data_IF_406486250571
#
_entry.id   IF_406486250571
#
_cell.length_a   1.000
_cell.length_b   1.000
_cell.length_c   1.000
_cell.angle_alpha   90.00
_cell.angle_beta   90.00
_cell.angle_gamma   90.00
#
_symmetry.space_group_name_H-M   'P 1'
#
loop_
_entity.id
_entity.type
_entity.pdbx_description
1 polymer ?
#
# COMPACT_ATOMS: atom_id res chain seq x y z
N UNK A 1 -6.32 -10.41 22.38
CA UNK A 1 -7.59 -9.58 23.07
C UNK A 1 -8.01 -8.52 21.77
N UNK A 2 -9.37 -8.81 22.00
CA UNK A 2 -9.73 -7.52 20.83
C UNK A 2 -10.09 -5.94 21.45
N UNK A 3 -9.37 -5.04 21.01
CA UNK A 3 -10.10 -3.83 21.40
C UNK A 3 -11.29 -3.34 20.08
N UNK A 4 -12.43 -2.88 21.16
CA UNK A 4 -13.76 -2.46 19.73
C UNK A 4 -13.82 -0.75 19.55
N UNK A 5 -13.50 -0.68 18.14
CA UNK A 5 -13.87 1.28 18.04
C UNK A 5 -15.33 1.48 17.81
N UNK A 6 -16.17 1.88 18.45
CA UNK A 6 -17.15 1.90 18.76
C UNK A 6 -17.44 3.23 18.76
N UNK A 7 -16.75 4.23 17.86
CA UNK A 7 -17.24 5.59 17.68
C UNK A 7 -15.90 6.16 16.74
N UNK A 8 -16.61 7.22 15.86
CA UNK A 8 -15.25 7.80 14.73
C UNK A 8 -14.96 8.62 15.13
N UNK A 9 -14.85 9.34 16.60
CA UNK A 9 -14.05 10.15 17.03
C UNK A 9 -12.61 10.19 17.33
N UNK A 10 -11.94 11.20 17.23
CA UNK A 10 -10.48 11.39 17.34
C UNK A 10 -9.97 12.21 18.75
N UNK A 11 -8.86 12.51 19.22
CA UNK A 11 -8.67 13.34 20.20
C UNK A 11 -7.01 14.03 19.43
N UNK A 12 -7.28 15.51 20.64
CA UNK A 12 -5.85 15.70 20.20
C UNK A 12 -4.36 15.63 21.19
N UNK A 13 -3.13 16.18 21.03
CA UNK A 13 -2.04 15.41 21.93
C UNK A 13 -2.27 15.77 23.17
N UNK A 14 -2.90 17.02 23.66
CA UNK A 14 -3.47 17.80 25.03
C UNK A 14 -5.12 17.54 25.54
N UNK A 15 -5.68 16.64 24.91
CA UNK A 15 -7.06 16.34 25.00
C UNK A 15 -7.15 14.95 25.84
N UNK A 16 -8.43 15.28 26.14
CA UNK A 16 -8.69 13.75 26.87
C UNK A 16 -8.72 12.56 26.09
N UNK A 17 -8.24 11.60 26.11
CA UNK A 17 -8.20 10.19 25.25
C UNK A 17 -9.44 9.91 25.61
N UNK A 18 -10.16 9.93 24.16
CA UNK A 18 -11.60 9.18 23.93
C UNK A 18 -11.92 7.23 23.78
N UNK A 19 -12.31 6.70 24.94
CA UNK A 19 -12.41 5.36 24.46
C UNK A 19 -13.41 4.76 23.44
N UNK A 20 -13.32 4.08 22.72
CA UNK A 20 -13.85 3.47 21.86
C UNK A 20 -13.30 4.38 20.28
N UNK A 21 -12.44 4.73 20.56
CA UNK A 21 -11.99 5.57 18.83
C UNK A 21 -10.47 4.54 18.90
N UNK A 22 -10.29 4.61 17.49
CA UNK A 22 -9.16 3.67 16.64
C UNK A 22 -7.92 4.45 17.41
N UNK A 23 -8.11 5.92 17.58
CA UNK A 23 -6.42 6.08 18.62
C UNK A 23 -6.35 5.79 19.63
N UNK A 24 -7.13 5.61 20.17
CA UNK A 24 -7.14 4.68 22.18
C UNK A 24 -6.89 3.66 21.95
N UNK A 25 -7.46 2.67 20.91
CA UNK A 25 -7.07 1.03 21.04
C UNK A 25 -5.62 1.09 20.62
N UNK A 26 -4.97 2.19 20.16
CA UNK A 26 -3.46 2.50 19.08
C UNK A 26 -2.85 2.28 20.76
N UNK A 27 -3.11 4.05 21.01
CA UNK A 27 -2.14 4.53 22.07
C UNK A 27 -2.35 3.44 23.42
N UNK A 28 -4.08 3.42 23.80
CA UNK A 28 -4.08 3.21 25.29
C UNK A 28 -4.66 1.73 25.43
N UNK A 29 -4.47 0.44 24.56
CA UNK A 29 -5.05 -0.35 24.86
C UNK A 29 -4.32 -1.30 25.07
N UNK A 30 -4.47 -2.19 25.86
CA UNK A 30 -3.45 -3.31 26.03
C UNK A 30 -2.63 -4.18 25.35
N UNK A 31 -1.21 -4.29 25.16
CA UNK A 31 -0.31 -5.02 24.04
C UNK A 31 -0.30 -6.74 24.44
N UNK A 32 -0.62 -7.21 23.42
CA UNK A 32 -0.71 -7.58 22.05
C UNK A 32 -2.46 -7.36 21.85
N UNK A 33 -2.59 -7.06 20.62
CA UNK A 33 -4.12 -6.13 20.38
C UNK A 33 -4.48 -7.02 18.78
N UNK A 34 -5.67 -6.92 18.66
CA UNK A 34 -6.69 -6.78 17.74
C UNK A 34 -7.25 -5.74 17.99
N UNK A 35 -7.48 -4.51 16.87
CA UNK A 35 -8.46 -3.72 16.54
C UNK A 35 -9.17 -4.07 15.62
N UNK A 36 -10.23 -3.88 15.86
CA UNK A 36 -11.48 -3.93 15.48
C UNK A 36 -12.72 -2.90 15.57
N UNK A 37 -13.50 -3.39 14.81
CA UNK A 37 -14.44 -2.07 14.48
C UNK A 37 -16.39 -2.86 14.60
N UNK A 38 -16.70 -1.70 15.08
CA UNK A 38 -18.25 -2.21 15.29
C UNK A 38 -19.17 -0.51 14.92
N UNK A 39 -18.18 -0.26 13.98
CA UNK A 39 -18.91 1.43 12.89
C UNK A 39 -18.18 0.91 11.82
N UNK A 40 -18.36 1.72 10.90
CA UNK A 40 -18.21 2.48 9.55
C UNK A 40 -18.28 3.67 9.36
N UNK A 41 -17.33 4.31 8.99
CA UNK A 41 -17.30 5.76 8.22
C UNK A 41 -16.07 6.79 8.33
N UNK A 42 -15.52 7.83 8.40
CA UNK A 42 -14.85 8.16 7.92
C UNK A 42 -14.48 8.92 9.58
N UNK A 43 -13.12 9.17 9.83
CA UNK A 43 -12.23 9.38 11.13
C UNK A 43 -11.52 10.48 10.62
N UNK A 44 -12.35 11.55 11.48
CA UNK A 44 -11.41 12.98 10.86
C UNK A 44 -10.48 13.27 11.81
N UNK A 45 -9.28 12.58 11.42
CA UNK A 45 -7.65 12.74 12.71
C UNK A 45 -7.73 14.02 12.82
N UNK A 46 -7.03 14.51 14.01
CA UNK A 46 -6.57 15.85 14.69
C UNK A 46 -5.24 15.82 14.63
N UNK A 47 -4.61 14.35 14.40
CA UNK A 47 -3.11 15.05 14.39
C UNK A 47 -2.76 13.33 13.49
N UNK A 48 -1.12 13.09 13.25
CA UNK A 48 -0.85 11.97 12.53
C UNK A 48 -1.16 11.26 13.60
N UNK A 49 -1.44 9.75 13.04
CA UNK A 49 -1.30 8.41 13.90
C UNK A 49 -0.40 7.86 13.77
N UNK A 50 0.25 7.67 14.75
CA UNK A 50 1.76 6.64 14.86
C UNK A 50 1.22 5.30 15.57
N UNK A 51 2.25 4.13 14.95
CA UNK A 51 2.27 3.15 15.46
C UNK A 51 3.69 2.88 16.53
N UNK A 52 4.61 3.65 15.97
CA UNK A 52 5.89 4.00 17.28
C UNK A 52 5.56 3.84 18.21
N UNK A 53 6.36 3.18 19.36
CA UNK A 53 6.18 3.03 20.40
C UNK A 53 4.68 2.26 20.96
N UNK A 54 3.56 1.75 19.82
CA UNK A 54 2.64 1.05 20.15
C UNK A 54 2.56 -0.42 19.22
N UNK A 55 3.93 -1.26 19.52
CA UNK A 55 4.02 -2.38 18.53
C UNK A 55 2.79 -3.88 18.84
N UNK A 56 2.91 -4.31 18.16
CA UNK A 56 1.98 -6.24 18.76
C UNK A 56 0.16 -5.61 18.16
N UNK A 57 0.46 -4.89 16.88
CA UNK A 57 -1.23 -4.49 16.86
C UNK A 57 -1.56 -5.04 15.36
N UNK A 58 -2.48 -5.73 15.56
CA UNK A 58 -3.73 -5.81 14.23
C UNK A 58 -4.71 -4.77 13.88
N UNK A 59 -4.78 -4.13 12.78
CA UNK A 59 -6.22 -3.31 12.82
C UNK A 59 -6.64 -3.45 11.34
N UNK A 60 -8.29 -3.91 11.76
CA UNK A 60 -8.54 -5.07 10.70
C UNK A 60 -10.25 -4.86 10.29
N UNK A 61 -9.51 -3.52 8.99
CA UNK A 61 -10.93 -2.65 8.62
C UNK A 61 -11.99 -3.69 8.11
N UNK A 62 -11.58 -4.63 8.08
CA UNK A 62 -12.55 -5.75 7.42
C UNK A 62 -13.57 -6.28 8.41
N UNK A 63 -13.41 -5.65 9.68
CA UNK A 63 -14.46 -6.13 10.86
C UNK A 63 -15.55 -5.32 10.68
N UNK A 64 -15.26 -3.83 9.69
CA UNK A 64 -16.21 -2.55 10.04
C UNK A 64 -17.44 -3.00 9.09
N UNK A 65 -18.57 -2.69 10.14
CA UNK A 65 -20.09 -2.87 9.21
C UNK A 65 -20.42 -1.87 8.90
N UNK A 66 -20.75 -2.31 7.31
CA UNK A 66 -20.98 -1.45 5.96
C UNK A 66 -19.69 -0.85 5.19
N UNK A 67 -19.67 0.47 5.15
CA UNK A 67 -18.84 0.59 4.00
C UNK A 67 -17.00 0.81 4.41
N UNK A 68 -16.97 0.34 5.28
CA UNK A 68 -15.62 0.48 5.94
C UNK A 68 -14.95 1.74 6.18
N UNK A 69 -13.60 1.92 6.88
CA UNK A 69 -13.22 2.82 7.71
C UNK A 69 -12.34 3.70 6.18
N UNK A 70 -12.70 5.25 6.49
CA UNK A 70 -11.51 6.08 5.80
C UNK A 70 -10.46 6.80 7.30
N UNK A 71 -9.49 7.18 7.11
CA UNK A 71 -9.18 8.01 8.23
C UNK A 71 -8.14 9.14 7.08
N UNK A 72 -9.14 10.40 7.32
CA UNK A 72 -8.82 11.72 6.88
C UNK A 72 -8.12 12.85 7.28
N UNK A 73 -7.90 13.94 6.75
CA UNK A 73 -6.97 15.00 7.28
C UNK A 73 -5.19 14.96 7.81
N UNK A 74 -4.89 13.38 8.45
CA UNK A 74 -3.63 13.24 8.50
C UNK A 74 -2.80 11.77 8.17
N UNK A 75 -1.77 11.95 8.56
CA UNK A 75 -0.78 10.23 8.10
C UNK A 75 -1.63 9.14 9.01
N UNK A 76 -1.40 8.01 8.19
CA UNK A 76 -1.16 7.05 9.58
C UNK A 76 0.52 6.69 8.82
N UNK A 77 1.46 6.38 10.06
CA UNK A 77 2.66 6.16 10.01
C UNK A 77 3.28 5.21 10.88
N UNK A 78 4.28 4.41 10.98
CA UNK A 78 5.06 3.35 11.10
C UNK A 78 5.79 3.86 12.10
N UNK A 79 6.79 4.06 11.79
CA UNK A 79 7.53 5.32 12.47
C UNK A 79 8.29 6.10 11.23
N UNK A 80 8.84 7.11 11.96
CA UNK A 80 9.41 8.43 11.49
C UNK A 80 11.11 8.77 11.94
N UNK A 81 11.30 7.93 13.02
CA UNK A 81 12.61 8.06 13.53
C UNK A 81 13.72 7.56 12.15
N UNK A 82 15.06 7.82 12.44
CA UNK A 82 16.37 7.53 11.88
C UNK A 82 16.71 5.81 12.89
N UNK A 83 16.00 5.55 14.18
CA UNK A 83 16.11 4.13 15.00
C UNK A 83 15.21 3.06 14.72
N UNK A 84 15.79 2.44 14.17
CA UNK A 84 15.03 0.76 13.53
C UNK A 84 13.67 0.51 14.89
N UNK A 85 12.65 0.28 14.52
CA UNK A 85 11.85 -0.18 15.52
C UNK A 85 11.25 -1.14 15.06
N UNK A 86 10.46 -2.07 15.86
CA UNK A 86 10.18 -3.09 15.97
C UNK A 86 8.74 -2.94 16.19
N UNK A 87 7.72 -3.32 15.01
CA UNK A 87 6.20 -3.08 14.92
C UNK A 87 5.52 -4.12 14.99
N UNK A 88 5.84 -5.58 14.69
CA UNK A 88 4.80 -6.83 14.61
C UNK A 88 3.02 -6.16 14.65
N UNK A 89 3.06 -5.70 13.13
CA UNK A 89 1.64 -4.91 12.77
C UNK A 89 1.24 -5.54 11.59
N UNK A 90 -0.17 -5.81 11.34
CA UNK A 90 -1.03 -6.19 10.44
C UNK A 90 -2.12 -4.74 10.28
N UNK A 91 -1.82 -4.35 9.16
CA UNK A 91 -2.79 -3.36 8.82
C UNK A 91 -3.60 -3.80 7.45
N UNK A 92 -4.72 -3.70 7.62
CA UNK A 92 -5.56 -4.83 6.72
C UNK A 92 -7.39 -3.79 6.19
N UNK A 93 -7.37 -3.55 5.36
CA UNK A 93 -8.67 -3.32 4.35
C UNK A 93 -8.84 -1.61 5.10
N UNK A 94 -8.33 -1.00 5.09
CA UNK A 94 -8.44 0.71 5.37
C UNK A 94 -8.05 1.28 4.36
N UNK A 95 -8.91 2.62 4.11
CA UNK A 95 -8.58 3.85 3.25
C UNK A 95 -7.75 4.73 3.86
N UNK A 96 -6.63 5.70 3.86
CA UNK A 96 -5.80 6.80 4.53
C UNK A 96 -6.20 7.54 3.06
N UNK A 97 -6.60 8.59 3.17
CA UNK A 97 -6.77 9.62 2.40
C UNK A 97 -6.53 10.77 3.39
N UNK A 98 -5.59 11.36 3.48
CA UNK A 98 -5.19 12.57 4.22
C UNK A 98 -6.36 13.93 3.57
N UNK A 99 -5.87 13.99 2.58
CA UNK A 99 -6.29 15.55 1.67
C UNK A 99 -5.38 16.44 2.10
N UNK A 100 -5.59 17.63 2.08
CA UNK A 100 -5.32 19.27 1.83
C UNK A 100 -5.91 20.24 2.80
N UNK A 101 -6.74 19.73 3.41
CA UNK A 101 -7.58 20.65 4.24
C UNK A 101 -6.49 21.36 5.59
N UNK A 102 -5.59 20.99 6.44
CA UNK A 102 -4.80 21.71 6.94
C UNK A 102 -3.05 21.69 6.59
N UNK A 103 -3.03 23.44 6.30
CA UNK A 103 -1.78 23.89 5.99
C UNK A 103 -0.83 22.87 6.62
N UNK A 104 -0.62 22.42 7.67
CA UNK A 104 0.49 22.45 8.19
C UNK A 104 0.78 20.36 8.16
N UNK A 105 -0.13 19.78 7.41
CA UNK A 105 0.19 18.28 7.00
C UNK A 105 0.42 19.01 5.42
N UNK A 106 1.81 17.98 5.37
CA UNK A 106 2.67 17.73 3.89
C UNK A 106 3.68 16.53 3.95
N UNK A 107 2.74 15.39 4.89
CA UNK A 107 3.55 13.88 4.31
C UNK A 107 2.62 12.98 3.98
N UNK A 108 3.23 11.56 4.05
CA UNK A 108 2.28 10.57 3.18
C UNK A 108 1.01 10.00 3.72
N UNK A 109 0.36 9.27 3.16
CA UNK A 109 -0.67 9.00 3.32
C UNK A 109 -1.21 8.30 4.34
N UNK A 110 -0.05 7.02 4.05
CA UNK A 110 0.37 5.92 4.92
C UNK A 110 1.82 5.55 4.65
N UNK A 111 2.93 5.58 5.69
CA UNK A 111 4.08 4.92 5.48
C UNK A 111 4.99 4.93 6.67
N UNK A 112 5.95 4.79 6.38
CA UNK A 112 6.84 4.98 7.56
C UNK A 112 8.42 4.53 7.29
N UNK A 113 9.51 4.63 8.01
CA UNK A 113 10.76 4.31 7.59
C UNK A 113 11.22 3.39 8.77
N UNK A 114 12.68 2.21 8.49
CA UNK A 114 13.41 2.06 9.74
C UNK A 114 12.52 1.07 10.54
N UNK A 115 11.57 0.07 10.01
CA UNK A 115 10.97 -0.43 10.83
C UNK A 115 10.65 -1.96 10.38
N UNK A 116 10.45 -3.23 11.08
CA UNK A 116 10.67 -4.56 10.77
C UNK A 116 9.53 -5.35 11.45
N UNK A 117 9.35 -5.96 10.88
CA UNK A 117 8.04 -7.09 10.82
C UNK A 117 6.72 -6.36 10.68
N UNK A 118 6.11 -6.27 9.37
CA UNK A 118 5.06 -5.16 9.26
C UNK A 118 3.85 -6.20 7.66
N UNK A 119 3.23 -6.44 7.70
CA UNK A 119 2.26 -6.11 6.91
C UNK A 119 1.05 -5.59 6.04
N UNK A 120 1.04 -4.64 5.40
CA UNK A 120 0.08 -3.77 4.19
C UNK A 120 -1.12 -4.56 3.55
N UNK A 121 -2.11 -4.60 3.63
CA UNK A 121 -3.38 -5.55 3.03
C UNK A 121 -4.23 -4.91 2.84
N UNK A 122 -4.71 -5.15 1.33
CA UNK A 122 -5.68 -4.34 1.00
C UNK A 122 -6.05 -2.97 1.43
N UNK A 123 -5.25 -1.96 1.35
CA UNK A 123 -5.12 -0.77 2.23
C UNK A 123 -5.26 0.01 1.02
N UNK A 124 -6.02 0.75 0.72
CA UNK A 124 -6.41 1.84 -0.37
C UNK A 124 -5.77 3.69 0.58
N UNK A 125 -4.49 3.84 -0.43
CA UNK A 125 -3.91 5.35 0.07
C UNK A 125 -4.52 5.84 -1.22
N UNK A 126 -4.56 7.14 -0.45
CA UNK A 126 -4.92 8.69 -2.03
C UNK A 126 -4.50 9.91 -1.05
N UNK A 127 -4.61 10.95 -1.75
CA UNK A 127 -4.18 11.84 -1.60
C UNK A 127 -3.50 12.90 -0.70
N UNK A 128 -2.29 11.92 -0.61
CA UNK A 128 -0.92 12.28 0.07
C UNK A 128 -0.29 13.50 -0.63
N UNK A 129 0.26 14.36 0.10
CA UNK A 129 0.99 15.70 0.17
C UNK A 129 2.43 15.13 -0.25
N UNK A 130 2.92 14.67 0.25
CA UNK A 130 3.82 13.82 -0.11
C UNK A 130 3.87 12.67 -1.19
N UNK A 131 4.14 11.52 -0.21
CA UNK A 131 4.42 10.36 -1.03
C UNK A 131 2.87 9.72 -0.76
N UNK A 132 2.37 8.92 -1.55
CA UNK A 132 0.84 8.56 -0.81
C UNK A 132 1.37 6.95 -0.06
N UNK A 133 2.37 6.21 -0.51
CA UNK A 133 2.54 4.65 -0.26
C UNK A 133 4.02 4.65 -0.02
N UNK A 134 4.59 4.56 1.05
CA UNK A 134 5.68 5.60 1.53
C UNK A 134 6.39 4.15 2.27
N UNK A 135 7.36 3.49 1.81
CA UNK A 135 8.14 2.45 2.87
C UNK A 135 9.79 2.69 2.41
N UNK A 136 10.40 2.94 3.10
CA UNK A 136 11.70 3.08 3.34
C UNK A 136 12.42 2.31 4.62
N UNK A 137 13.43 1.79 4.13
CA UNK A 137 14.63 0.66 4.94
C UNK A 137 13.79 0.22 6.00
N UNK A 138 12.71 -0.79 5.66
CA UNK A 138 12.12 -1.70 6.71
C UNK A 138 12.23 -2.72 6.12
N UNK A 139 12.34 -3.92 7.39
CA UNK A 139 12.81 -5.26 6.92
C UNK A 139 11.41 -6.25 7.57
N UNK A 140 11.58 -7.33 6.81
CA UNK A 140 10.47 -8.23 6.79
C UNK A 140 8.70 -7.61 7.22
N UNK A 141 9.29 -6.90 5.56
CA UNK A 141 7.49 -6.35 5.39
C UNK A 141 7.40 -6.83 4.13
N UNK A 142 6.21 -6.50 4.15
CA UNK A 142 5.17 -6.86 2.75
C UNK A 142 4.38 -5.87 2.87
N UNK A 143 4.06 -5.03 1.37
CA UNK A 143 2.66 -4.11 1.12
C UNK A 143 2.34 -5.35 -0.55
N UNK A 144 1.08 -5.92 0.03
CA UNK A 144 0.05 -6.59 -0.99
C UNK A 144 -1.16 -6.05 -1.17
N UNK A 145 -1.84 -6.07 -2.75
CA UNK A 145 -2.80 -5.90 -2.90
C UNK A 145 -3.32 -4.20 -2.64
N UNK A 146 -2.65 -3.93 -2.46
CA UNK A 146 -3.24 -2.09 -1.99
C UNK A 146 -3.42 -0.98 -3.32
N UNK A 147 -3.92 0.04 -2.76
CA UNK A 147 -4.17 1.00 -4.27
C UNK A 147 -3.14 2.08 -3.26
N UNK A 148 -2.70 3.30 -4.41
CA UNK A 148 -1.55 4.28 -4.08
C UNK A 148 -2.11 4.85 -5.58
N UNK A 149 -3.21 5.97 -5.23
CA UNK A 149 -3.81 6.97 -5.65
C UNK A 149 -4.30 8.24 -5.86
N UNK A 150 -3.85 8.62 -6.80
CA UNK A 150 -4.10 10.43 -6.72
C UNK A 150 -3.80 11.25 -5.93
N UNK A 151 -2.10 11.28 -6.01
CA UNK A 151 -1.50 11.88 -4.82
C UNK A 151 -1.67 13.35 -5.50
N UNK A 152 -1.59 14.47 -4.23
CA UNK A 152 -2.11 16.15 -4.66
C UNK A 152 -0.77 16.80 -4.86
N UNK A 153 -0.68 17.10 -6.44
CA UNK A 153 0.48 17.58 -6.89
C UNK A 153 0.98 19.21 -6.48
N UNK A 154 0.06 19.90 -6.76
CA UNK A 154 0.63 21.89 -6.72
C UNK A 154 -0.54 21.79 -5.29
N UNK A 155 0.08 21.12 -3.36
CA UNK A 155 -0.84 21.39 -2.42
C UNK A 155 0.17 22.06 -1.39
N UNK A 156 -0.24 21.50 -0.53
CA UNK A 156 0.63 22.04 1.01
C UNK A 156 2.28 21.98 0.95
N UNK A 157 2.54 20.98 0.22
CA UNK A 157 3.82 20.33 0.03
C UNK A 157 5.00 21.74 0.08
N UNK A 158 5.99 22.53 0.94
CA UNK A 158 6.74 23.48 1.08
C UNK A 158 7.72 23.38 0.22
N UNK A 159 8.39 22.32 -0.87
CA UNK A 159 9.17 22.37 -1.37
C UNK A 159 8.66 22.50 -2.95
N UNK A 160 7.04 22.68 -2.74
CA UNK A 160 6.74 22.96 -4.41
C UNK A 160 5.75 21.85 -4.93
N UNK A 161 5.62 21.53 -6.03
CA UNK A 161 4.84 20.73 -6.62
C UNK A 161 5.29 19.01 -6.26
N UNK A 162 4.70 18.27 -5.86
CA UNK A 162 5.37 16.61 -5.34
C UNK A 162 4.24 15.80 -5.57
N UNK A 163 3.23 15.44 -6.34
CA UNK A 163 2.13 14.36 -6.66
C UNK A 163 2.84 13.36 -6.74
N UNK A 164 3.52 12.96 -5.39
CA UNK A 164 4.29 11.34 -5.61
C UNK A 164 3.60 10.18 -5.54
N UNK A 165 3.72 8.82 -5.77
CA UNK A 165 2.88 7.77 -5.85
C UNK A 165 3.44 6.80 -4.36
N UNK A 166 4.81 6.49 -4.52
CA UNK A 166 4.82 5.11 -4.00
C UNK A 166 6.74 5.11 -3.36
N UNK A 167 7.27 4.54 -2.11
CA UNK A 167 8.86 4.34 -2.25
C UNK A 167 8.87 3.21 -1.76
N UNK A 168 9.07 2.26 -1.94
CA UNK A 168 9.64 0.81 -2.18
C UNK A 168 11.56 0.58 -1.86
N UNK A 169 11.48 0.50 -0.47
CA UNK A 169 12.99 -0.31 -0.46
C UNK A 169 13.09 -1.21 0.95
N UNK A 170 13.81 -1.89 1.19
CA UNK A 170 14.24 -2.63 2.55
C UNK A 170 15.17 -3.97 2.12
N UNK A 171 15.16 -5.07 3.10
CA UNK A 171 15.75 -6.13 3.37
C UNK A 171 14.59 -7.07 3.65
N UNK A 172 14.31 -8.09 2.90
CA UNK A 172 13.18 -9.04 2.65
C UNK A 172 11.80 -8.33 2.95
N UNK A 173 11.98 -7.47 2.04
CA UNK A 173 10.73 -6.57 1.80
C UNK A 173 10.13 -6.88 0.54
N UNK A 174 8.83 -7.20 0.48
CA UNK A 174 8.05 -7.50 -0.71
C UNK A 174 6.73 -6.32 -1.19
N UNK A 175 6.88 -6.14 -2.71
CA UNK A 175 5.08 -5.13 -3.15
C UNK A 175 5.28 -5.35 -3.87
N UNK A 176 3.54 -6.07 -3.81
CA UNK A 176 2.93 -7.07 -5.09
C UNK A 176 1.54 -6.90 -4.98
N UNK A 177 1.32 -6.62 -6.34
CA UNK A 177 -0.34 -6.58 -6.77
C UNK A 177 -0.56 -5.74 -5.82
N UNK A 178 -0.04 -4.69 -6.44
CA UNK A 178 -0.68 -3.12 -6.33
C UNK A 178 -0.44 -2.32 -7.36
N UNK A 179 -2.00 -1.27 -6.79
CA UNK A 179 -2.45 -0.65 -8.30
C UNK A 179 -1.95 1.19 -8.05
N UNK A 180 -1.36 1.47 -8.86
CA UNK A 180 -0.65 2.55 -8.60
C UNK A 180 -1.01 3.33 -9.85
N UNK A 181 -1.91 4.91 -9.60
CA UNK A 181 -2.34 5.51 -11.06
C UNK A 181 -2.83 7.27 -10.49
N UNK A 182 -2.50 8.07 -11.39
CA UNK A 182 -2.64 9.14 -11.44
C UNK A 182 -1.28 9.82 -10.55
N UNK A 183 -0.21 9.71 -10.85
CA UNK A 183 1.24 9.98 -9.78
C UNK A 183 1.40 10.83 -10.62
N UNK A 184 2.53 12.83 -10.12
CA UNK A 184 2.99 12.81 -11.35
C UNK A 184 4.11 12.75 -11.21
N UNK A 185 5.00 11.71 -10.22
CA UNK A 185 6.18 11.11 -10.11
C UNK A 185 6.43 9.62 -9.06
N UNK A 186 7.30 9.15 -9.05
CA UNK A 186 7.44 8.27 -8.19
C UNK A 186 6.48 7.08 -8.37
N UNK A 187 6.18 6.50 -9.38
CA UNK A 187 5.31 5.65 -9.73
C UNK A 187 5.98 3.92 -10.02
N UNK A 188 7.07 3.45 -9.25
CA UNK A 188 7.54 4.25 -7.56
C UNK A 188 8.22 4.26 -7.49
N UNK A 189 9.11 4.99 -6.94
CA UNK A 189 10.58 4.85 -6.74
C UNK A 189 10.62 4.03 -5.94
N UNK A 190 12.40 3.06 -6.32
CA UNK A 190 12.73 2.39 -5.93
C UNK A 190 13.75 3.10 -5.38
N UNK A 191 14.34 1.86 -4.07
CA UNK A 191 15.17 2.23 -3.12
C UNK A 191 15.98 3.74 -2.87
N UNK A 192 16.89 4.50 -2.69
CA UNK A 192 17.33 5.18 -2.67
C UNK A 192 18.12 4.90 -0.93
N UNK A 193 18.63 3.98 -0.90
CA UNK A 193 19.41 3.77 0.32
C UNK A 193 20.67 4.29 0.28
N UNK A 194 21.08 5.09 1.56
CA UNK A 194 22.44 5.54 2.10
C UNK A 194 23.53 4.47 1.06
N UNK A 195 24.51 4.93 1.11
CA UNK A 195 25.85 3.76 0.50
C UNK A 195 26.40 3.32 1.56
N UNK A 196 26.66 1.62 1.37
CA UNK A 196 27.02 0.71 2.39
C UNK A 196 28.59 1.44 2.91
N UNK A 197 27.99 0.86 4.65
CA UNK A 197 29.06 1.40 5.27
C UNK A 197 28.81 2.96 5.57
N UNK A 198 28.30 3.80 4.98
CA UNK A 198 27.97 4.91 5.74
C UNK A 198 26.65 4.89 6.75
N UNK A 199 26.63 6.45 7.99
CA UNK A 199 25.62 6.42 8.52
C UNK A 199 24.50 5.98 8.53
N UNK A 200 23.40 5.48 9.11
CA UNK A 200 22.03 5.25 8.42
C UNK A 200 21.98 3.91 7.31
N UNK A 201 22.93 3.58 7.08
CA UNK A 201 23.05 2.57 6.14
C UNK A 201 22.50 0.87 6.81
N UNK A 202 22.85 0.63 8.11
CA UNK A 202 22.82 -0.34 8.58
C UNK A 202 22.25 -1.69 8.26
N UNK A 203 21.50 -2.45 9.01
CA UNK A 203 20.90 -4.01 8.59
C UNK A 203 19.48 -3.70 7.44
N UNK A 204 19.29 -2.64 6.99
CA UNK A 204 17.99 -2.32 6.17
C UNK A 204 18.38 -2.36 5.01
N UNK A 205 19.89 -2.69 4.16
CA UNK A 205 19.80 -2.76 3.19
C UNK A 205 20.32 -4.16 2.56
N UNK A 206 19.43 -4.98 1.78
CA UNK A 206 18.86 -6.46 1.62
C UNK A 206 18.67 -6.43 0.26
N UNK A 207 17.76 -7.45 -0.13
CA UNK A 207 16.96 -7.80 -1.46
C UNK A 207 15.61 -7.81 -0.67
N UNK A 208 15.05 -6.95 -1.96
CA UNK A 208 13.27 -6.69 -1.98
C UNK A 208 12.82 -7.02 -3.29
N UNK A 209 11.59 -7.25 -3.61
CA UNK A 209 11.01 -7.79 -4.96
C UNK A 209 9.83 -6.78 -4.82
N UNK A 210 9.78 -6.39 -5.87
CA UNK A 210 8.12 -5.92 -6.79
C UNK A 210 8.08 -6.58 -7.65
N UNK A 211 6.73 -7.04 -7.52
CA UNK A 211 6.15 -7.85 -8.39
C UNK A 211 4.96 -7.61 -8.90
N UNK A 212 4.05 -8.05 -9.68
CA UNK A 212 2.97 -8.25 -10.30
C UNK A 212 2.25 -6.72 -10.00
N UNK A 213 2.65 -5.34 -9.98
CA UNK A 213 2.06 -4.64 -9.71
C UNK A 213 1.51 -3.61 -11.00
N UNK A 214 0.26 -2.86 -11.43
CA UNK A 214 -0.07 -1.93 -12.55
C UNK A 214 0.28 -0.59 -12.04
N UNK A 215 0.82 -0.08 -13.14
CA UNK A 215 1.18 1.05 -13.23
C UNK A 215 0.72 1.65 -14.14
N UNK A 216 -0.43 2.84 -14.17
CA UNK A 216 -1.05 3.71 -14.98
C UNK A 216 -1.11 5.16 -14.79
N UNK A 217 -0.82 5.83 -16.11
CA UNK A 217 -1.01 7.19 -15.93
C UNK A 217 0.11 8.05 -15.59
N UNK A 218 1.47 7.86 -14.91
CA UNK A 218 2.54 8.48 -14.54
C UNK A 218 2.77 9.65 -15.28
N UNK A 219 3.10 10.63 -15.12
CA UNK A 219 3.11 12.11 -15.34
C UNK A 219 4.66 11.90 -16.51
N UNK A 220 4.71 12.59 -18.07
CA UNK A 220 5.48 12.26 -19.10
C UNK A 220 6.17 13.30 -18.29
N UNK A 221 6.48 14.53 -17.29
CA UNK A 221 7.38 15.49 -16.39
C UNK A 221 7.84 14.59 -15.20
N UNK A 222 7.36 14.14 -15.12
CA UNK A 222 8.05 13.12 -13.43
C UNK A 222 9.19 11.46 -14.65
N UNK A 223 9.19 10.67 -13.65
CA UNK A 223 10.04 9.80 -13.90
C UNK A 223 9.60 8.65 -14.05
N UNK A 224 8.53 8.15 -13.95
CA UNK A 224 7.43 7.00 -14.13
C UNK A 224 7.93 6.31 -12.69
N UNK A 225 8.24 5.04 -12.67
CA UNK A 225 9.16 3.89 -12.11
C UNK A 225 10.78 4.34 -12.19
N UNK A 226 11.39 4.79 -10.82
CA UNK A 226 12.58 5.44 -11.06
C UNK A 226 13.26 4.68 -9.97
N UNK A 227 14.86 4.99 -9.66
CA UNK A 227 15.95 5.28 -8.84
C UNK A 227 16.52 4.12 -8.62
N UNK A 228 16.69 3.25 -7.69
CA UNK A 228 17.55 1.91 -7.07
C UNK A 228 19.13 2.07 -6.71
N UNK A 229 19.24 3.47 -6.27
CA UNK A 229 20.69 4.02 -5.85
C UNK A 229 20.54 2.82 -4.22
N UNK A 230 21.83 1.95 -4.75
CA UNK A 230 22.18 0.93 -3.89
C UNK A 230 21.62 -0.32 -3.42
N UNK A 231 20.55 -0.09 -4.20
CA UNK A 231 19.58 -0.78 -4.01
C UNK A 231 19.50 -2.46 -4.50
N UNK A 232 19.36 -3.64 -4.15
CA UNK A 232 19.02 -5.01 -4.59
C UNK A 232 17.56 -5.79 -5.08
N UNK A 233 17.28 -5.58 -5.87
CA UNK A 233 15.87 -5.87 -6.18
C UNK A 233 15.42 -6.58 -7.29
N UNK A 234 14.30 -7.19 -7.71
CA UNK A 234 13.86 -7.70 -8.38
C UNK A 234 12.48 -6.76 -8.69
N UNK A 235 12.28 -6.73 -10.44
CA UNK A 235 10.85 -6.13 -10.66
C UNK A 235 10.32 -6.65 -12.28
N UNK A 236 9.81 -8.07 -11.39
CA UNK A 236 9.04 -9.09 -12.28
C UNK A 236 7.53 -8.77 -12.49
N UNK A 237 7.18 -9.30 -14.02
CA UNK A 237 5.67 -9.19 -13.87
C UNK A 237 4.74 -7.83 -13.72
N UNK A 238 5.51 -6.82 -13.95
CA UNK A 238 4.57 -5.85 -13.22
C UNK A 238 4.24 -5.35 -15.15
N UNK A 239 2.75 -4.67 -14.55
CA UNK A 239 1.68 -4.07 -16.04
C UNK A 239 1.63 -2.91 -15.47
N UNK A 240 2.47 -1.98 -17.28
CA UNK A 240 2.96 -0.49 -17.31
C UNK A 240 1.47 -0.34 -18.38
N UNK A 241 0.63 0.70 -18.20
CA UNK A 241 -0.14 1.42 -19.21
C UNK A 241 -0.03 3.00 -18.56
N UNK A 242 0.26 3.09 -19.82
CA UNK A 242 0.29 4.54 -20.09
C UNK A 242 -1.21 5.03 -20.40
N UNK A 243 -1.33 6.40 -19.37
CA UNK A 243 -2.59 7.03 -19.40
C UNK A 243 -2.42 8.03 -20.36
N UNK A 244 -3.15 9.38 -20.01
CA UNK A 244 -3.38 10.47 -21.01
C UNK A 244 -2.37 11.36 -20.13
N UNK A 245 -1.93 11.11 -19.15
CA UNK A 245 -0.67 12.46 -18.83
C UNK A 245 0.83 11.93 -19.04
N UNK A 246 0.96 10.78 -19.41
CA UNK A 246 2.00 10.02 -19.84
C UNK A 246 2.55 10.23 -21.18
N UNK A 247 1.61 10.72 -22.36
CA UNK A 247 2.29 11.12 -23.19
C UNK A 247 2.84 9.87 -24.16
N UNK A 248 2.93 9.97 -25.09
CA UNK A 248 3.78 8.83 -26.39
C UNK A 248 5.22 9.25 -26.61
N UNK A 249 5.66 9.48 -25.74
CA UNK A 249 7.15 9.60 -25.97
C UNK A 249 7.93 8.35 -24.59
N UNK A 250 9.33 8.25 -24.42
CA UNK A 250 10.18 7.60 -24.22
C UNK A 250 9.07 6.82 -22.98
N UNK A 251 8.99 8.35 -22.03
CA UNK A 251 8.40 7.84 -20.87
C UNK A 251 7.28 7.01 -20.82
N UNK A 252 6.89 6.58 -21.74
CA UNK A 252 5.39 5.72 -21.80
C UNK A 252 5.91 4.82 -21.91
N UNK A 253 7.09 3.84 -22.18
CA UNK A 253 7.63 2.86 -22.45
C UNK A 253 8.66 2.43 -21.39
N UNK A 254 9.48 3.06 -20.62
CA UNK A 254 10.36 2.97 -19.53
C UNK A 254 9.86 1.86 -18.38
N UNK A 255 10.81 0.82 -17.91
CA UNK A 255 10.49 0.19 -16.98
C UNK A 255 11.20 0.59 -15.85
N UNK A 256 12.54 1.12 -15.59
CA UNK A 256 13.31 1.56 -14.74
C UNK A 256 13.81 3.09 -15.29
N UNK A 257 14.04 4.14 -14.77
CA UNK A 257 14.76 5.14 -14.88
C UNK A 257 16.18 4.85 -13.77
N UNK A 258 17.11 4.40 -13.80
CA UNK A 258 17.72 3.72 -12.73
C UNK A 258 18.95 4.23 -12.49
N UNK A 259 19.32 4.61 -11.36
CA UNK A 259 20.91 4.76 -10.69
C UNK A 259 21.36 4.31 -11.16
N UNK A 260 22.90 4.40 -11.67
CA UNK A 260 23.70 3.50 -11.58
C UNK A 260 24.39 2.29 -10.93
N UNK A 261 24.11 2.82 -9.48
CA UNK A 261 24.52 1.99 -8.55
C UNK A 261 23.80 0.54 -8.54
N UNK A 262 22.33 0.62 -9.15
CA UNK A 262 21.35 -0.38 -8.96
C UNK A 262 22.01 -1.79 -8.99
N UNK A 263 21.44 -2.72 -8.62
CA UNK A 263 21.23 -3.92 -8.88
C UNK A 263 20.28 -4.82 -8.90
N UNK A 264 19.51 -5.18 -10.12
CA UNK A 264 18.52 -5.63 -10.65
C UNK A 264 18.23 -6.75 -11.41
N UNK A 265 17.24 -7.61 -11.02
CA UNK A 265 16.83 -8.47 -11.94
C UNK A 265 15.43 -7.96 -12.40
N UNK A 266 15.30 -7.77 -13.98
CA UNK A 266 13.93 -7.25 -14.70
C UNK A 266 13.54 -8.07 -15.76
N UNK A 267 12.57 -8.47 -15.37
CA UNK A 267 12.09 -9.71 -16.34
C UNK A 267 10.68 -9.40 -16.02
N UNK A 268 9.89 -9.91 -17.61
CA UNK A 268 8.63 -10.05 -17.86
C UNK A 268 7.54 -8.97 -17.52
N UNK A 269 7.91 -8.16 -17.42
CA UNK A 269 7.55 -7.05 -17.44
C UNK A 269 6.66 -6.35 -18.62
N UNK A 270 5.40 -6.29 -18.44
CA UNK A 270 4.52 -6.06 -20.09
C UNK A 270 4.16 -4.50 -20.00
N UNK A 271 4.53 -3.95 -20.98
CA UNK A 271 4.73 -2.36 -21.22
C UNK A 271 3.60 -2.20 -22.26
N UNK A 272 2.38 -1.75 -22.22
CA UNK A 272 1.31 -1.57 -23.06
C UNK A 272 2.31 -0.63 -24.42
N UNK A 273 2.85 0.52 -24.32
CA UNK A 273 3.28 1.28 -25.46
C UNK A 273 4.71 0.66 -26.22
N UNK A 274 5.25 -0.44 -26.11
CA UNK A 274 6.25 -0.90 -25.95
C UNK A 274 6.28 -2.78 -26.33
N UNK A 275 5.54 -3.12 -27.53
CA UNK A 275 6.33 -4.42 -28.13
C UNK A 275 7.82 -5.09 -27.53
N UNK A 276 8.74 -4.25 -27.71
CA UNK A 276 10.05 -4.63 -27.86
C UNK A 276 10.48 -4.67 -26.51
N UNK A 277 9.91 -3.53 -25.73
CA UNK A 277 10.42 -3.50 -24.12
C UNK A 277 9.51 -4.96 -23.85
N UNK A 278 8.10 -5.24 -23.67
CA UNK A 278 7.67 -6.32 -23.33
C UNK A 278 8.34 -7.50 -23.50
N UNK A 279 9.24 -7.61 -25.19
CA UNK A 279 9.88 -8.91 -25.34
C UNK A 279 10.77 -8.94 -24.35
N UNK A 280 11.29 -7.78 -24.13
CA UNK A 280 12.77 -8.17 -23.44
C UNK A 280 13.21 -6.56 -22.67
N UNK A 281 12.79 -6.28 -21.16
CA UNK A 281 12.55 -5.00 -20.51
C UNK A 281 14.03 -4.39 -20.38
N UNK A 282 15.17 -5.06 -20.91
CA UNK A 282 16.30 -4.56 -20.95
C UNK A 282 17.04 -3.70 -22.45
N UNK A 283 15.96 -4.32 -23.38
CA UNK A 283 16.15 -3.69 -24.56
C UNK A 283 15.21 -2.23 -24.70
N UNK A 284 15.55 -0.83 -24.99
CA UNK A 284 15.07 0.38 -24.60
C UNK A 284 13.92 0.56 -23.69
N UNK A 285 14.38 -0.28 -22.72
CA UNK A 285 13.44 0.15 -20.89
C UNK A 285 13.91 0.14 -20.15
N UNK A 286 15.22 0.82 -20.03
CA UNK A 286 16.20 1.07 -18.97
C UNK A 286 16.84 1.99 -19.36
N UNK A 287 16.55 3.08 -18.45
CA UNK A 287 17.00 4.60 -18.59
C UNK A 287 17.85 5.46 -17.76
N UNK A 288 18.20 6.20 -17.72
CA UNK A 288 19.24 6.78 -17.14
C UNK A 288 17.95 7.93 -15.71
N UNK A 289 18.22 7.91 -14.91
CA UNK A 289 17.74 9.00 -13.93
C UNK A 289 18.22 10.00 -13.73
N UNK A 290 19.75 10.14 -14.07
CA UNK A 290 20.26 11.86 -14.19
C UNK A 290 20.19 12.06 -15.45
N UNK A 291 20.55 11.54 -16.75
CA UNK A 291 20.26 11.98 -18.14
C UNK A 291 19.12 11.79 -18.83
N UNK A 292 17.80 12.81 -18.67
CA UNK A 292 16.81 12.07 -19.07
C UNK A 292 16.71 11.60 -20.43
N UNK A 293 16.83 12.16 -21.48
CA UNK A 293 17.12 11.39 -22.90
C UNK A 293 18.10 10.25 -23.06
N UNK A 294 18.92 10.16 -22.40
CA UNK A 294 19.88 8.76 -21.90
C UNK A 294 19.96 7.64 -21.54
N UNK A 295 20.26 6.67 -22.10
CA UNK A 295 20.66 5.18 -21.37
C UNK A 295 21.91 5.16 -20.64
N UNK A 296 22.21 4.49 -19.36
CA UNK A 296 22.48 3.87 -18.75
C UNK A 296 24.20 3.57 -19.69
N UNK A 297 25.43 4.13 -19.50
CA UNK A 297 26.30 2.69 -20.48
C UNK A 297 26.15 1.66 -20.43
N UNK A 298 26.66 1.06 -21.59
CA UNK A 298 26.98 -0.58 -21.63
C UNK A 298 27.86 -1.15 -20.45
N UNK A 299 28.48 -0.13 -19.65
CA UNK A 299 29.39 -0.78 -18.26
C UNK A 299 28.22 -0.74 -17.46
N UNK A 300 27.50 0.28 -16.88
CA UNK A 300 26.59 0.75 -16.51
C UNK A 300 25.66 -0.53 -16.12
N UNK A 301 24.35 -0.79 -17.67
CA UNK A 301 24.39 -1.47 -17.68
C UNK A 301 24.14 -3.49 -17.37
N UNK A 302 25.25 -3.55 -17.90
CA UNK A 302 26.42 -4.58 -17.54
C UNK A 302 26.28 -5.21 -15.93
N UNK A 303 26.83 -3.88 -15.53
CA UNK A 303 26.81 -4.05 -13.89
C UNK A 303 25.47 -4.13 -13.06
N UNK A 304 24.70 -3.26 -13.37
CA UNK A 304 23.15 -3.10 -12.88
C UNK A 304 22.20 -4.65 -13.21
N UNK A 305 22.63 -5.58 -14.24
CA UNK A 305 21.92 -6.34 -14.58
C UNK A 305 22.34 -7.95 -14.11
N UNK A 306 21.65 -8.01 -12.50
CA UNK A 306 21.44 -9.69 -12.39
C UNK A 306 20.81 -10.45 -13.15
N UNK A 307 21.41 -11.62 -13.63
CA UNK A 307 21.40 -12.72 -14.35
C UNK A 307 20.16 -13.84 -14.08
N UNK A 308 20.28 -13.67 -12.54
CA UNK A 308 18.92 -14.36 -11.63
C UNK A 308 18.73 -13.59 -10.22
N UNK A 309 16.68 -13.86 -10.34
CA UNK A 309 15.91 -13.38 -9.05
C UNK A 309 16.92 -12.85 -7.84
N UNK A 310 16.66 -12.12 -7.12
CA UNK A 310 17.25 -12.15 -5.77
C UNK A 310 16.92 -12.88 -4.95
N UNK A 311 17.02 -13.25 -3.53
CA UNK A 311 16.19 -14.10 -2.53
C UNK A 311 14.56 -13.09 -2.38
N UNK A 312 13.49 -13.78 -2.37
CA UNK A 312 12.31 -13.46 -2.12
C UNK A 312 11.70 -13.98 -0.98
N UNK A 313 10.07 -13.47 -0.29
CA UNK A 313 9.39 -14.36 0.13
C UNK A 313 8.78 -15.12 -0.66
N UNK A 314 7.86 -15.67 -0.24
CA UNK A 314 6.82 -16.87 -0.75
C UNK A 314 5.57 -15.73 -1.36
N UNK A 315 5.01 -16.00 -2.42
CA UNK A 315 4.39 -14.94 -3.03
C UNK A 315 3.59 -15.45 -4.33
N UNK A 316 2.11 -16.06 -4.32
CA UNK A 316 1.80 -16.04 -5.41
C UNK A 316 2.02 -15.20 -6.51
N UNK A 317 2.24 -15.98 -7.28
CA UNK A 317 2.78 -15.03 -8.64
C UNK A 317 2.34 -14.95 -9.90
N UNK A 318 1.69 -13.97 -10.69
CA UNK A 318 0.89 -14.22 -11.96
C UNK A 318 1.88 -13.83 -12.94
N UNK A 319 0.79 -14.24 -14.69
CA UNK A 319 1.61 -13.65 -15.58
C UNK A 319 1.48 -11.65 -15.13
N UNK A 320 2.06 -10.83 -16.10
CA UNK A 320 1.94 -9.24 -15.95
C UNK A 320 -0.35 -8.95 -15.93
N UNK A 321 -0.22 -10.08 -17.38
CA UNK A 321 -1.48 -9.92 -17.83
C UNK A 321 -3.17 -10.35 -17.05
N UNK A 322 -2.80 -11.52 -16.32
CA UNK A 322 -3.10 -12.18 -15.10
C UNK A 322 -3.25 -11.37 -13.78
N UNK A 323 -2.28 -10.31 -13.55
CA UNK A 323 -2.11 -9.74 -12.52
C UNK A 323 -2.70 -8.22 -12.88
N UNK A 324 -2.92 -7.69 -14.32
CA UNK A 324 -3.57 -6.41 -14.30
C UNK A 324 -4.91 -6.83 -14.47
N UNK A 325 -5.57 -7.70 -14.50
CA UNK A 325 -6.95 -8.57 -13.96
C UNK A 325 -7.01 -8.59 -12.59
N UNK A 326 -6.83 -9.25 -12.05
CA UNK A 326 -6.58 -9.50 -10.55
C UNK A 326 -6.52 -8.17 -9.36
N UNK A 327 -5.30 -7.39 -10.35
CA UNK A 327 -5.21 -5.83 -9.46
C UNK A 327 -6.54 -5.07 -9.76
N UNK A 328 -7.25 -4.89 -10.63
CA UNK A 328 -7.96 -3.98 -10.85
C UNK A 328 -9.12 -4.39 -10.27
N UNK A 329 -9.64 -5.71 -10.06
CA UNK A 329 -10.46 -6.51 -9.09
C UNK A 329 -10.48 -6.50 -7.59
N UNK A 330 -9.37 -6.58 -7.24
CA UNK A 330 -8.97 -7.30 -5.60
C UNK A 330 -8.21 -5.80 -4.92
N UNK A 331 -7.35 -5.39 -5.58
CA UNK A 331 -6.59 -4.26 -4.62
C UNK A 331 -7.45 -3.54 -3.96
N UNK A 332 -6.84 -2.60 -2.77
CA UNK A 332 -6.97 -1.54 -2.04
C UNK A 332 -8.26 -2.66 -0.97
N UNK A 333 -9.08 -1.53 -0.37
CA UNK A 333 -10.11 -1.93 0.53
C UNK A 333 -11.72 -2.56 -0.52
N UNK A 334 -11.28 -3.58 -0.69
CA UNK A 334 -11.74 -4.20 -1.99
C UNK A 334 -12.98 -4.72 -1.22
N UNK A 335 -13.17 -4.97 0.06
CA UNK A 335 -14.22 -5.76 0.65
C UNK A 335 -15.94 -5.08 0.46
N UNK A 336 -15.30 -3.75 0.29
CA UNK A 336 -16.23 -2.59 -0.12
C UNK A 336 -15.99 -1.53 -0.65
N UNK A 337 -15.39 -1.49 -1.61
CA UNK A 337 -14.93 -0.29 -2.70
C UNK A 337 -15.68 1.01 -2.71
N UNK A 338 -15.21 2.13 -2.25
CA UNK A 338 -16.06 3.81 -2.68
C UNK A 338 -15.98 4.19 -4.09
N UNK A 339 -16.64 4.94 -4.34
CA UNK A 339 -17.25 5.46 -5.52
C UNK A 339 -16.07 6.00 -5.96
N UNK A 340 -14.62 6.58 -5.35
CA UNK A 340 -13.51 6.91 -5.75
C UNK A 340 -12.75 5.28 -6.35
N UNK A 341 -12.33 4.78 -5.73
CA UNK A 341 -11.30 3.51 -5.82
C UNK A 341 -12.14 2.54 -7.14
N UNK A 342 -13.34 3.00 -7.29
CA UNK A 342 -14.51 2.66 -8.74
C UNK A 342 -13.86 3.49 -9.89
N UNK A 343 -14.53 4.48 -9.66
CA UNK A 343 -13.66 5.36 -10.54
C UNK A 343 -12.52 5.01 -11.37
N UNK A 344 -11.73 5.09 -9.97
CA UNK A 344 -10.10 5.12 -10.60
C UNK A 344 -10.16 3.26 -11.57
N UNK A 345 -10.33 2.77 -10.94
CA UNK A 345 -10.26 0.94 -11.61
C UNK A 345 -11.12 1.38 -13.03
N UNK A 346 -12.48 1.96 -13.06
CA UNK A 346 -12.70 2.28 -14.51
C UNK A 346 -11.64 3.02 -15.34
N UNK A 347 -11.20 4.10 -14.72
CA UNK A 347 -10.34 4.86 -15.84
C UNK A 347 -8.85 4.04 -16.24
N UNK A 348 -8.63 2.90 -15.14
CA UNK A 348 -7.38 2.23 -15.46
C UNK A 348 -7.75 1.74 -16.75
N UNK A 349 -8.81 0.98 -16.89
CA UNK A 349 -9.56 -0.38 -17.77
C UNK A 349 -10.15 0.46 -19.44
N UNK A 350 -10.57 1.99 -19.01
CA UNK A 350 -10.65 2.54 -20.04
C UNK A 350 -9.44 3.36 -20.88
N UNK A 351 -8.61 3.54 -19.95
CA UNK A 351 -7.27 4.33 -20.66
C UNK A 351 -7.64 6.11 -20.23
N UNK A 352 -8.50 6.18 -19.75
CA UNK A 352 -9.29 7.49 -19.23
C UNK A 352 -8.69 8.34 -17.92
N UNK A 353 -8.96 9.38 -17.88
CA UNK A 353 -9.09 10.00 -16.60
C UNK A 353 -10.55 11.02 -16.69
N UNK A 354 -10.74 11.57 -15.21
CA UNK A 354 -11.78 12.38 -15.36
C UNK A 354 -11.53 13.62 -14.53
N UNK A 355 -10.29 13.50 -13.31
CA UNK A 355 -10.14 14.93 -12.72
C UNK A 355 -8.70 15.45 -13.57
N UNK A 356 -8.57 16.64 -13.67
CA UNK A 356 -7.42 17.71 -13.85
C UNK A 356 -6.51 18.88 -12.75
N UNK A 357 -5.78 18.87 -12.18
CA UNK A 357 -5.23 20.10 -11.49
C UNK A 357 -5.83 21.22 -12.01
N UNK A 358 -6.32 22.08 -10.76
CA UNK A 358 -6.62 23.56 -11.36
C UNK A 358 -5.78 24.49 -10.62
N UNK A 359 -4.66 23.99 -10.46
CA UNK A 359 -3.71 25.34 -9.87
C UNK A 359 -2.05 25.21 -10.89
N UNK A 360 -1.66 23.59 -11.70
CA UNK A 360 -0.94 23.67 -12.41
C UNK A 360 -1.05 24.71 -13.50
N UNK A 361 0.37 25.44 -14.09
CA UNK A 361 0.18 26.04 -15.35
C UNK A 361 0.08 25.09 -16.95
N UNK A 362 0.31 23.80 -16.40
CA UNK A 362 0.14 23.06 -17.50
C UNK A 362 -0.28 21.63 -16.86
N UNK A 363 -1.36 22.05 -16.52
CA UNK A 363 -2.11 20.62 -16.04
C UNK A 363 -2.18 19.80 -17.29
N UNK A 364 -2.28 18.07 -16.20
CA UNK A 364 -2.55 16.93 -17.27
C UNK A 364 -3.14 15.97 -16.33
N UNK A 365 -3.73 15.43 -17.78
CA UNK A 365 -4.89 14.63 -17.33
C UNK A 365 -5.34 13.25 -15.96
N UNK A 366 -5.75 13.52 -15.08
CA UNK A 366 -5.71 12.50 -13.90
C UNK A 366 -4.57 12.69 -13.34
N UNK A 367 -3.65 13.69 -12.93
CA UNK A 367 -3.02 14.48 -12.45
C UNK A 367 -3.58 15.87 -11.39
N UNK A 368 -4.07 15.57 -10.22
CA UNK A 368 -4.62 16.43 -9.89
C UNK A 368 -3.46 17.57 -8.56
N UNK A 369 -4.05 18.61 -7.98
CA UNK A 369 -3.44 19.21 -6.64
C UNK A 369 -4.25 19.73 -5.63
N UNK A 370 -5.27 19.79 -5.80
CA UNK A 370 -5.97 19.31 -4.35
C UNK A 370 -7.42 18.36 -4.08
N UNK A 371 -8.13 18.12 -3.16
CA UNK A 371 -8.84 17.32 -3.40
C UNK A 371 -9.98 17.77 -3.58
N UNK A 372 -10.32 18.99 -3.71
CA UNK A 372 -11.29 20.26 -4.16
C UNK A 372 -11.46 20.16 -5.84
N UNK A 373 -10.16 19.43 -6.80
CA UNK A 373 -10.34 18.87 -7.93
C UNK A 373 -11.00 18.23 -8.07
N UNK A 374 -11.55 16.86 -7.43
CA UNK A 374 -12.37 16.04 -7.55
C UNK A 374 -14.14 15.93 -6.73
N UNK A 375 -14.48 14.74 -6.93
CA UNK A 375 -15.60 14.48 -5.97
C UNK A 375 -15.59 14.83 -4.73
N UNK A 376 -14.54 14.45 -4.26
CA UNK A 376 -14.32 14.69 -2.65
C UNK A 376 -14.62 13.53 -1.78
N UNK A 377 -14.98 13.91 -0.59
CA UNK A 377 -14.72 12.56 0.26
C UNK A 377 -16.20 11.83 0.20
N UNK A 378 -16.64 10.61 -0.29
CA UNK A 378 -18.28 10.26 -0.53
C UNK A 378 -18.27 9.51 1.39
N UNK A 379 -19.91 9.88 0.99
CA UNK A 379 -20.76 9.36 2.23
C UNK A 379 -19.93 7.88 2.66
N UNK A 380 -19.63 7.09 3.75
CA UNK A 380 -19.36 5.79 4.44
C UNK A 380 -20.25 5.81 5.16
N UNK A 381 -21.26 4.75 4.71
CA UNK A 381 -22.16 4.36 5.98
C UNK A 381 -22.05 2.95 7.27
N UNK A 382 -22.63 3.34 7.76
CA UNK A 382 -22.39 2.34 8.96
C UNK A 382 -23.59 1.47 9.17
N UNK A 383 -23.46 0.23 9.55
CA UNK A 383 -24.49 -0.91 9.47
C UNK A 383 -24.39 -1.01 11.02
N UNK A 384 -25.46 -1.85 11.58
CA UNK A 384 -25.30 -2.35 12.81
C UNK A 384 -24.27 -3.19 13.10
N UNK A 385 -23.38 -3.95 14.09
CA UNK A 385 -22.71 -4.61 14.49
C UNK A 385 -23.11 -5.89 14.83
N UNK A 386 -22.99 -7.30 14.56
CA UNK A 386 -23.43 -7.90 14.61
C UNK A 386 -23.42 -8.62 16.40
N UNK A 387 -24.05 -9.06 17.39
CA UNK A 387 -24.07 -9.21 18.71
C UNK A 387 -22.97 -10.02 18.49
N UNK A 388 -22.14 -9.59 19.89
CA UNK A 388 -20.93 -10.99 20.46
C UNK A 388 -21.36 -10.26 22.09
N UNK A 389 -22.07 -11.46 22.38
CA UNK A 389 -22.91 -11.50 23.73
C UNK A 389 -21.45 -11.58 24.68
N UNK A 390 -20.33 -12.34 24.58
CA UNK A 390 -18.92 -12.41 25.58
C UNK A 390 -18.35 -11.25 25.13
N UNK A 391 -18.14 -10.95 24.14
CA UNK A 391 -17.28 -9.67 24.01
C UNK A 391 -15.73 -10.22 23.42
N UNK A 392 -15.20 -11.23 23.18
CA UNK A 392 -14.12 -11.59 22.70
C UNK A 392 -13.71 -11.34 21.35
N UNK A 393 -14.40 -11.06 20.26
CA UNK A 393 -14.45 -10.23 18.74
C UNK A 393 -14.83 -11.34 18.10
N UNK A 394 -15.89 -12.51 18.19
CA UNK A 394 -15.94 -13.43 16.98
C UNK A 394 -17.84 -12.62 17.45
N UNK A 395 -18.22 -12.49 16.60
CA UNK A 395 -19.98 -12.43 16.50
C UNK A 395 -20.66 -14.11 16.73
N UNK A 396 -21.83 -13.78 17.65
CA UNK A 396 -22.59 -15.10 18.25
C UNK A 396 -22.93 -16.05 17.04
N UNK A 397 -23.55 -15.23 15.88
CA UNK A 397 -23.91 -16.00 14.71
C UNK A 397 -22.94 -17.00 13.99
N UNK A 398 -21.57 -16.32 13.99
CA UNK A 398 -20.69 -17.28 13.50
C UNK A 398 -20.09 -18.04 14.23
N UNK A 399 -20.35 -18.08 15.43
CA UNK A 399 -19.63 -18.89 17.01
C UNK A 399 -20.59 -19.99 16.77
N UNK A 400 -21.86 -19.86 16.73
CA UNK A 400 -23.39 -20.92 16.97
C UNK A 400 -22.67 -21.62 15.17
N UNK A 401 -22.44 -21.13 14.27
CA UNK A 401 -22.68 -21.43 13.06
C UNK A 401 -21.22 -22.71 12.93
N UNK A 402 -19.94 -22.17 13.86
CA UNK A 402 -18.39 -22.98 13.88
C UNK A 402 -18.17 -23.76 15.11
N UNK A 403 -19.71 -24.30 16.13
CA UNK A 403 -19.62 -24.92 16.89
C UNK A 403 -18.70 -24.23 18.49
N UNK A 404 -18.34 -22.84 18.34
CA UNK A 404 -18.16 -22.08 19.05
C UNK A 404 -19.66 -21.99 20.27
N UNK A 405 -18.76 -21.44 21.76
CA UNK A 405 -20.00 -20.80 22.75
C UNK A 405 -20.00 -19.37 23.02
N UNK A 406 -21.20 -18.80 22.71
CA UNK A 406 -21.42 -17.05 22.65
C UNK A 406 -21.10 -16.72 23.54
N UNK A 407 -20.95 -17.60 24.99
CA UNK A 407 -20.98 -16.93 26.35
C UNK A 407 -19.29 -17.73 26.62
N UNK A 408 -18.61 -18.04 26.13
CA UNK A 408 -17.88 -18.29 26.64
C UNK A 408 -16.04 -17.41 25.88
N UNK A 409 -15.80 -16.37 26.68
CA UNK A 409 -14.66 -15.25 26.00
C UNK A 409 -13.59 -15.78 25.39
N UNK A 410 -13.33 -17.39 26.39
CA UNK A 410 -12.09 -17.37 26.16
C UNK A 410 -11.64 -18.72 25.01
N UNK A 411 -12.53 -19.14 24.27
CA UNK A 411 -12.82 -19.78 23.74
C UNK A 411 -12.10 -19.20 22.37
N UNK A 412 -12.33 -17.88 21.47
CA UNK A 412 -11.78 -17.00 20.74
C UNK A 412 -9.93 -17.35 20.45
N UNK A 413 -9.50 -17.28 21.71
CA UNK A 413 -7.85 -17.47 21.54
C UNK A 413 -7.85 -19.53 21.54
N UNK A 414 -8.57 -20.06 21.22
CA UNK A 414 -8.07 -21.63 20.82
C UNK A 414 -7.72 -21.78 19.76
N UNK A 415 -7.76 -22.91 19.78
CA UNK A 415 -6.85 -23.65 18.36
C UNK A 415 -7.86 -24.70 17.92
N UNK A 416 -9.25 -24.73 17.48
CA UNK A 416 -9.96 -25.62 17.04
C UNK A 416 -9.64 -26.49 15.69
N UNK A 417 -9.81 -27.66 15.62
CA UNK A 417 -9.50 -28.53 14.25
C UNK A 417 -10.81 -28.42 13.81
N UNK A 418 -12.09 -27.94 14.58
CA UNK A 418 -12.95 -27.82 13.71
C UNK A 418 -13.58 -26.93 12.84
N UNK A 419 -12.62 -25.43 13.00
CA UNK A 419 -12.80 -24.13 12.85
C UNK A 419 -11.32 -24.19 11.69
N UNK A 420 -10.18 -24.53 12.40
CA UNK A 420 -9.15 -24.45 11.42
C UNK A 420 -8.40 -26.30 11.32
N UNK A 421 -8.56 -26.97 10.24
CA UNK A 421 -8.35 -27.98 10.37
C UNK A 421 -7.11 -28.59 10.23
N UNK A 422 -6.15 -27.34 9.96
CA UNK A 422 -4.40 -27.64 10.06
C UNK A 422 -3.85 -27.21 11.93
N UNK A 423 -4.95 -26.50 12.26
CA UNK A 423 -4.48 -26.27 13.69
C UNK A 423 -3.34 -25.52 13.85
N UNK A 424 -3.60 -24.53 13.03
CA UNK A 424 -2.57 -23.13 12.88
C UNK A 424 -2.87 -22.00 13.80
N UNK A 425 -3.65 -21.87 13.02
CA UNK A 425 -4.81 -20.62 13.48
C UNK A 425 -5.88 -20.62 14.79
N UNK A 426 -5.69 -19.55 16.03
CA UNK A 426 -7.37 -19.56 16.88
C UNK A 426 -8.60 -19.05 16.09
N UNK A 427 -8.98 -19.89 16.94
CA UNK A 427 -10.69 -19.21 16.22
C UNK A 427 -11.21 -18.00 16.17
N UNK A 428 -10.78 -17.26 16.55
CA UNK A 428 -10.46 -15.35 16.26
C UNK A 428 -9.60 -14.98 14.73
N UNK A 429 -8.78 -15.59 14.95
CA UNK A 429 -8.20 -15.34 13.36
C UNK A 429 -8.45 -16.04 12.14
N UNK A 430 -9.04 -17.08 12.48
CA UNK A 430 -9.90 -17.65 11.57
C UNK A 430 -11.03 -17.29 10.85
N UNK A 431 -12.37 -16.70 12.41
CA UNK A 431 -13.05 -15.49 12.04
C UNK A 431 -12.47 -14.31 10.99
N UNK A 432 -11.45 -13.39 11.36
CA UNK A 432 -11.41 -12.74 10.73
C UNK A 432 -10.88 -13.10 9.30
N UNK A 433 -10.26 -13.74 8.51
CA UNK A 433 -9.84 -14.13 7.74
C UNK A 433 -11.35 -14.55 6.71
N UNK A 434 -12.26 -14.96 7.46
CA UNK A 434 -13.54 -15.66 6.74
C UNK A 434 -14.14 -14.74 6.39
N UNK A 435 -13.91 -13.75 6.57
CA UNK A 435 -14.52 -12.50 6.20
C UNK A 435 -14.09 -11.85 4.72
N UNK A 436 -12.86 -12.15 4.23
CA UNK A 436 -12.25 -11.24 3.17
C UNK A 436 -12.29 -12.96 2.60
N UNK A 437 -12.08 -14.17 3.04
CA UNK A 437 -11.75 -15.59 2.37
C UNK A 437 -11.81 -15.82 0.84
N UNK A 438 -13.52 -15.36 0.48
CA UNK A 438 -13.71 -15.01 -0.95
C UNK A 438 -12.42 -14.20 -1.65
N UNK A 439 -12.18 -13.19 -0.85
CA UNK A 439 -11.14 -12.29 -1.84
C UNK A 439 -10.12 -12.59 -2.20
N UNK A 440 -9.19 -13.33 -0.91
CA UNK A 440 -7.84 -13.97 -1.00
C UNK A 440 -8.14 -15.36 -2.10
N UNK A 441 -9.11 -15.99 -2.06
CA UNK A 441 -9.53 -17.00 -2.52
C UNK A 441 -9.28 -16.75 -3.70
N UNK A 442 -10.43 -15.50 -4.67
CA UNK A 442 -10.24 -15.41 -6.11
C UNK A 442 -8.94 -14.80 -6.64
N UNK A 443 -8.31 -13.71 -5.95
CA UNK A 443 -7.19 -13.32 -6.14
C UNK A 443 -5.78 -14.46 -6.64
N UNK A 444 -5.83 -15.21 -5.84
CA UNK A 444 -4.69 -16.17 -5.83
C UNK A 444 -5.34 -16.87 -7.15
N UNK A 445 -6.41 -17.34 -7.55
CA UNK A 445 -6.58 -17.77 -9.08
C UNK A 445 -5.85 -17.84 -10.16
N UNK A 446 -5.43 -19.05 -10.89
CA UNK A 446 -4.06 -19.13 -12.08
C UNK A 446 -2.75 -18.46 -11.75
N UNK A 447 -2.33 -17.66 -10.42
CA UNK A 447 -1.43 -17.76 -9.78
C UNK A 447 -0.56 -19.30 -9.38
N UNK A 448 1.05 -18.66 -9.54
CA UNK A 448 1.72 -20.21 -9.06
C UNK A 448 2.53 -19.73 -7.34
N UNK A 449 2.57 -20.23 -6.40
CA UNK A 449 3.20 -20.16 -5.33
C UNK A 449 4.56 -20.58 -5.88
N UNK A 450 5.66 -19.40 -5.03
CA UNK A 450 6.89 -19.45 -5.79
C UNK A 450 7.61 -18.53 -4.37
N UNK A 451 8.59 -18.72 -4.14
CA UNK A 451 10.18 -18.50 -3.47
C UNK A 451 11.30 -18.39 -3.44
N UNK A 452 12.42 -17.75 -3.52
CA UNK A 452 13.37 -17.88 -3.27
C UNK A 452 14.22 -17.79 -2.06
N UNK A 453 15.12 -18.18 -1.40
CA UNK A 453 15.78 -18.26 -0.41
C UNK A 453 17.59 -17.72 -0.52
#
# INVERSE_FOLDING_TARGET
>A
RSYRVTNLEDYGKNETPIKGSLRYGIEKSDQPRNIIFDVSGIIELKRGLFLVDHPNVSILGQTAPGDGITLKNYNFSFNLSADSKEMNAIIRFLRCRPGDKYEDYAEDAIGGRYFTNAIVDHVTASWGVDETLSFYGCQNFTAQWCMSTESLNNSNHAKGAHGYGAMFSGDNASYHHILMAHHSSRAPRISDMPEPGTQGAGDHIGYFDVRNNVYYNWSEAGFGCYGGKYGTFNIVNCYYKAGPATGTGSMSWRVLSSDPTARAYIEGNHVTASAEVTADNWTNGIWSQFWRDLHPTEEEMHAMRMAEPQPFSKVTSHTPEQAYEKVLQYAGASLRRDIIDQRIVKEVREGTSTWTGSKDEKPRPGIIDTVGDTEGYPEVKSLKAWPDTDGDGIPDIWEEAYGLDPNNPDDAAQISTSVDPNGRYSNLEVYFHNLVQHIVYNQNLGGQVIEKK
#
